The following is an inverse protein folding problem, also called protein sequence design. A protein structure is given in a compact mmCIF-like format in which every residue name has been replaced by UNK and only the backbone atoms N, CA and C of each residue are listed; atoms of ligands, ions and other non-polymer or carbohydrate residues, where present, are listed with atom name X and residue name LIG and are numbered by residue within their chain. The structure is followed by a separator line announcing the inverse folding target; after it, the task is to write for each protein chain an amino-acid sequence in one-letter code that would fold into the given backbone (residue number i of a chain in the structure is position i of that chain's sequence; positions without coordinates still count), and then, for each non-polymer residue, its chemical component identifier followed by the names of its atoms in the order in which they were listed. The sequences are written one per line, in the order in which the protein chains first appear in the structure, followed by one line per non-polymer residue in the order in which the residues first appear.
data_IF_643824439388
#
_entry.id   IF_643824439388
#
_cell.length_a   1.000
_cell.length_b   1.000
_cell.length_c   1.000
_cell.angle_alpha   90.00
_cell.angle_beta   90.00
_cell.angle_gamma   90.00
#
_symmetry.space_group_name_H-M   'P 1'
#
loop_
_entity.id
_entity.type
_entity.pdbx_description
1 polymer ?
#
# COMPACT_ATOMS: atom_id res chain seq x y z
N UNK A 1 -0.02 0.90 70.59
CA UNK A 1 1.04 0.38 70.64
C UNK A 1 0.40 -0.67 69.43
N UNK A 2 1.55 -0.34 68.41
CA UNK A 2 1.22 -1.71 67.00
C UNK A 2 1.52 -2.83 67.53
N UNK A 3 0.91 -3.54 67.46
CA UNK A 3 0.90 -5.33 67.62
C UNK A 3 1.87 -6.07 66.81
N UNK A 4 2.56 -6.97 67.13
CA UNK A 4 3.60 -7.33 66.63
C UNK A 4 3.29 -7.89 66.12
N UNK A 5 2.46 -8.74 65.58
CA UNK A 5 1.39 -9.42 64.73
C UNK A 5 0.74 -8.49 63.37
N UNK A 6 0.55 -7.20 63.88
CA UNK A 6 -0.03 -6.81 62.77
C UNK A 6 1.61 -5.86 61.89
N UNK A 7 2.25 -5.94 62.41
CA UNK A 7 3.57 -6.04 61.89
C UNK A 7 4.10 -6.77 60.27
N UNK A 8 4.08 -8.07 61.12
CA UNK A 8 4.38 -8.99 59.91
C UNK A 8 2.95 -9.63 59.28
N UNK A 9 1.81 -9.07 59.34
CA UNK A 9 0.44 -9.19 58.85
C UNK A 9 1.03 -8.36 57.44
N UNK A 10 1.26 -6.72 57.80
CA UNK A 10 1.86 -6.12 56.56
C UNK A 10 2.91 -6.68 56.25
N UNK A 11 3.70 -6.84 56.28
CA UNK A 11 5.12 -7.41 55.47
C UNK A 11 4.51 -8.60 54.52
N UNK A 12 4.01 -9.72 55.29
CA UNK A 12 3.48 -10.61 54.21
C UNK A 12 2.66 -9.94 52.99
N UNK A 13 1.68 -9.33 53.51
CA UNK A 13 1.04 -8.52 52.03
C UNK A 13 1.88 -7.76 51.14
N UNK A 14 2.65 -6.90 51.54
CA UNK A 14 3.69 -5.85 50.73
C UNK A 14 4.62 -7.15 50.08
N UNK A 15 4.90 -8.41 50.25
CA UNK A 15 5.70 -9.38 49.79
C UNK A 15 5.04 -9.71 48.59
N UNK A 16 3.72 -10.22 49.06
CA UNK A 16 2.63 -11.04 47.75
C UNK A 16 2.47 -9.62 46.68
N UNK A 17 2.30 -8.49 47.12
CA UNK A 17 1.91 -7.62 46.02
C UNK A 17 3.02 -7.36 45.18
N UNK A 18 4.35 -7.52 45.70
CA UNK A 18 5.60 -7.41 45.01
C UNK A 18 5.81 -8.73 43.71
N UNK A 19 5.51 -9.95 44.82
CA UNK A 19 5.39 -10.97 43.82
C UNK A 19 4.26 -11.15 42.67
N UNK A 20 3.03 -11.00 42.95
CA UNK A 20 2.05 -10.38 41.71
C UNK A 20 2.71 -9.70 40.99
N UNK A 21 3.12 -8.10 41.35
CA UNK A 21 3.74 -7.42 40.32
C UNK A 21 4.96 -7.97 39.44
N UNK A 22 5.65 -8.68 39.87
CA UNK A 22 7.28 -9.53 39.19
C UNK A 22 6.13 -10.61 38.34
N UNK A 23 5.21 -11.62 39.00
CA UNK A 23 4.66 -12.17 38.21
C UNK A 23 4.17 -11.72 36.71
N UNK A 24 3.31 -10.95 36.86
CA UNK A 24 2.66 -9.85 36.11
C UNK A 24 3.90 -9.10 34.56
N UNK A 25 4.97 -8.63 35.59
CA UNK A 25 6.09 -8.40 34.25
C UNK A 25 6.85 -9.48 33.58
N UNK A 26 6.56 -10.64 34.21
CA UNK A 26 7.30 -12.06 33.57
C UNK A 26 6.36 -12.34 32.62
N UNK A 27 5.03 -11.94 32.08
CA UNK A 27 3.75 -12.81 31.65
C UNK A 27 4.01 -11.73 30.64
N UNK A 28 4.02 -10.56 30.54
CA UNK A 28 4.47 -9.73 29.50
C UNK A 28 6.13 -9.94 28.64
N UNK A 29 6.21 -10.82 28.85
CA UNK A 29 7.34 -11.36 28.14
C UNK A 29 6.69 -12.60 27.18
N UNK A 30 5.75 -12.35 26.27
CA UNK A 30 5.30 -13.06 25.47
C UNK A 30 7.17 -13.66 24.73
N UNK A 31 7.14 -14.72 25.12
CA UNK A 31 8.57 -14.96 24.24
C UNK A 31 7.93 -14.93 22.29
N UNK A 32 8.30 -14.60 21.79
CA UNK A 32 8.37 -14.57 20.22
C UNK A 32 9.51 -15.37 20.31
N UNK A 33 8.67 -16.99 20.20
CA UNK A 33 9.69 -17.75 19.78
C UNK A 33 9.88 -17.72 17.63
N UNK A 34 10.99 -16.69 18.14
CA UNK A 34 11.63 -16.67 16.43
C UNK A 34 11.69 -17.96 16.00
N UNK A 35 11.53 -18.90 15.65
CA UNK A 35 11.73 -20.51 14.96
C UNK A 35 11.50 -20.57 13.71
N UNK A 36 12.00 -20.05 12.80
CA UNK A 36 12.82 -20.70 11.91
C UNK A 36 13.31 -19.55 10.99
N UNK A 37 14.92 -20.20 10.66
CA UNK A 37 15.62 -19.51 9.71
C UNK A 37 15.15 -19.77 8.13
N UNK A 38 13.74 -19.52 7.56
CA UNK A 38 13.21 -19.44 6.39
C UNK A 38 13.09 -18.39 5.81
N UNK A 39 13.42 -18.57 4.89
CA UNK A 39 13.28 -17.29 4.00
C UNK A 39 11.31 -16.69 4.11
N UNK A 40 11.33 -15.31 4.83
CA UNK A 40 9.59 -15.06 4.38
C UNK A 40 9.54 -15.16 3.20
N UNK A 41 8.21 -15.95 3.37
CA UNK A 41 7.04 -16.79 2.44
C UNK A 41 6.45 -15.21 1.04
N UNK A 42 6.53 -15.69 0.17
CA UNK A 42 5.72 -14.49 -0.90
C UNK A 42 4.51 -14.56 -0.29
N UNK A 43 4.11 -13.05 -1.00
CA UNK A 43 2.62 -12.68 -0.51
C UNK A 43 1.41 -14.05 -1.38
N UNK A 44 2.08 -14.66 -2.58
CA UNK A 44 1.28 -15.35 -3.52
C UNK A 44 1.67 -16.83 -2.44
N UNK A 45 3.01 -17.19 -1.87
CA UNK A 45 2.86 -18.68 -1.08
C UNK A 45 1.87 -18.99 0.09
N UNK A 46 1.59 -17.17 0.99
CA UNK A 46 0.99 -17.13 1.92
C UNK A 46 -0.88 -17.44 1.16
N UNK A 47 -0.97 -16.89 0.64
CA UNK A 47 -2.29 -17.18 -0.02
C UNK A 47 -2.83 -18.20 -0.40
N UNK A 48 -1.93 -19.60 -0.42
CA UNK A 48 -2.19 -21.23 -1.01
C UNK A 48 -3.11 -21.07 -1.92
N UNK A 49 -3.14 -20.35 -3.20
CA UNK A 49 -4.17 -20.55 -4.08
C UNK A 49 -5.55 -19.74 -3.97
N UNK A 50 -5.66 -19.32 -2.88
CA UNK A 50 -7.32 -18.43 -2.49
C UNK A 50 -7.04 -17.54 -3.72
N UNK A 51 -7.69 -17.54 -4.65
CA UNK A 51 -7.96 -16.13 -5.28
C UNK A 51 -8.26 -14.70 -5.37
N UNK A 52 -9.20 -14.56 -3.82
CA UNK A 52 -9.21 -13.21 -3.54
C UNK A 52 -8.15 -12.72 -2.89
N UNK A 53 -6.93 -13.36 -2.08
CA UNK A 53 -6.04 -13.04 -1.74
C UNK A 53 -4.63 -13.09 -2.62
N UNK A 54 -4.59 -13.89 -3.65
CA UNK A 54 -3.69 -13.47 -4.87
C UNK A 54 -3.90 -12.06 -5.66
N UNK A 55 -5.52 -11.94 -6.04
CA UNK A 55 -5.97 -10.78 -6.66
C UNK A 55 -5.07 -9.35 -5.73
N UNK A 56 -5.28 -9.35 -3.82
CA UNK A 56 -4.97 -8.41 -3.01
C UNK A 56 -3.35 -7.97 -3.48
N UNK A 57 -2.72 -9.62 -3.74
CA UNK A 57 -1.41 -9.37 -3.50
C UNK A 57 -0.72 -8.74 -5.37
N UNK A 58 -1.48 -9.06 -6.21
CA UNK A 58 -1.33 -8.43 -7.63
C UNK A 58 -1.86 -6.79 -7.70
N UNK A 59 -2.95 -6.47 -6.62
CA UNK A 59 -2.79 -5.07 -5.90
C UNK A 59 -2.03 -4.73 -5.65
N UNK A 60 -1.39 -4.68 -4.91
CA UNK A 60 -0.25 -4.21 -3.95
C UNK A 60 0.53 -4.06 -4.64
N UNK A 61 1.13 -5.17 -5.73
CA UNK A 61 2.54 -4.75 -6.53
C UNK A 61 2.41 -3.52 -7.44
N UNK A 62 0.87 -3.91 -8.48
CA UNK A 62 0.43 -2.43 -9.22
C UNK A 62 0.65 -1.31 -8.71
N UNK A 63 0.10 -1.53 -7.12
CA UNK A 63 0.42 0.37 -6.32
C UNK A 63 1.60 0.21 -6.15
N UNK A 64 1.93 -0.44 -5.24
CA UNK A 64 3.76 -0.40 -5.46
C UNK A 64 4.55 -0.08 -6.80
N UNK A 65 4.54 -0.70 -7.59
CA UNK A 65 4.89 -0.02 -9.02
C UNK A 65 4.67 1.21 -9.32
N UNK A 66 3.41 1.88 -9.29
CA UNK A 66 2.76 3.35 -9.61
C UNK A 66 3.27 3.92 -8.51
N UNK A 67 3.10 3.81 -7.02
CA UNK A 67 3.46 4.53 -6.36
C UNK A 67 5.07 5.02 -6.75
N UNK A 68 6.29 4.63 -6.97
CA UNK A 68 7.19 4.59 -6.84
C UNK A 68 7.65 4.33 -8.65
N UNK A 69 7.05 5.04 -9.41
CA UNK A 69 7.30 5.07 -10.75
C UNK A 69 8.11 3.81 -10.90
N UNK A 70 8.24 2.47 -10.74
CA UNK A 70 8.94 1.47 -10.75
C UNK A 70 7.80 0.11 -11.73
N UNK A 71 8.63 0.35 -13.33
CA UNK A 71 7.88 -0.55 -13.97
C UNK A 71 8.24 -1.91 -13.75
N UNK A 72 9.19 -2.31 -13.20
CA UNK A 72 9.57 -3.57 -12.86
C UNK A 72 8.85 -4.30 -11.68
N UNK A 73 8.91 -3.75 -11.01
CA UNK A 73 7.34 -4.57 -9.86
C UNK A 73 6.47 -5.39 -11.01
N UNK A 74 6.16 -4.84 -12.36
CA UNK A 74 4.73 -5.28 -12.04
C UNK A 74 5.42 -6.54 -13.17
N UNK A 75 6.75 -6.90 -13.48
CA UNK A 75 7.30 -8.31 -14.02
C UNK A 75 7.13 -9.38 -12.93
N UNK A 76 6.47 -9.07 -11.80
CA UNK A 76 6.57 -9.74 -10.75
C UNK A 76 5.09 -10.22 -10.75
N UNK A 77 3.93 -9.69 -10.82
CA UNK A 77 2.73 -10.14 -11.53
C UNK A 77 2.57 -11.35 -12.29
N UNK A 78 1.59 -12.30 -11.72
CA UNK A 78 1.86 -13.49 -12.89
C UNK A 78 0.56 -13.46 -14.07
N UNK A 79 -0.07 -12.75 -13.75
CA UNK A 79 -1.15 -12.80 -14.52
C UNK A 79 -1.20 -11.43 -15.48
N UNK A 80 -0.52 -12.05 -16.87
CA UNK A 80 0.02 -11.22 -18.25
C UNK A 80 -0.78 -9.76 -18.28
N UNK A 81 -2.16 -10.33 -18.28
CA UNK A 81 -3.00 -8.77 -18.33
C UNK A 81 -3.08 -7.75 -17.21
N UNK A 82 -2.96 -8.27 -15.76
CA UNK A 82 -2.70 -7.32 -15.00
C UNK A 82 -1.28 -6.86 -15.08
N UNK A 83 -0.40 -7.58 -15.81
CA UNK A 83 1.00 -6.92 -15.50
C UNK A 83 0.98 -5.96 -16.90
N UNK A 84 0.25 -6.38 -17.82
CA UNK A 84 -0.02 -4.96 -18.79
C UNK A 84 -0.47 -3.62 -18.23
N UNK A 85 -1.51 -4.11 -17.92
CA UNK A 85 -2.49 -2.99 -16.96
C UNK A 85 -1.74 -2.32 -16.16
N UNK A 86 -0.97 -2.84 -15.23
CA UNK A 86 -0.17 -2.37 -14.00
C UNK A 86 1.24 -1.36 -15.01
N UNK A 87 1.83 -1.79 -15.87
CA UNK A 87 2.51 -1.44 -16.96
C UNK A 87 2.19 0.00 -17.33
N UNK A 88 0.50 -0.28 -18.12
CA UNK A 88 0.28 1.52 -18.16
C UNK A 88 0.05 2.30 -17.56
N UNK A 89 -0.73 1.86 -16.34
CA UNK A 89 -0.61 2.58 -15.26
C UNK A 89 0.54 3.63 -14.53
N UNK A 90 1.36 2.68 -14.47
CA UNK A 90 2.86 3.76 -14.05
C UNK A 90 3.41 4.41 -15.07
N UNK A 91 3.37 4.03 -16.36
CA UNK A 91 3.42 4.90 -17.74
C UNK A 91 2.40 6.39 -17.58
N UNK A 92 1.25 6.11 -17.80
CA UNK A 92 0.31 7.24 -17.72
C UNK A 92 -0.02 7.87 -15.81
N UNK A 93 0.99 7.68 -15.26
CA UNK A 93 1.10 7.95 -13.57
C UNK A 93 1.90 9.46 -14.58
N UNK A 94 3.44 8.26 -14.77
CA UNK A 94 4.60 9.31 -14.99
C UNK A 94 4.35 10.42 -16.02
N UNK A 95 3.36 10.03 -17.28
CA UNK A 95 3.19 11.10 -18.42
C UNK A 95 2.15 11.90 -17.97
N UNK A 96 1.44 12.02 -16.58
CA UNK A 96 0.39 12.99 -16.15
C UNK A 96 1.10 14.11 -15.55
N UNK A 97 2.66 12.92 -14.72
CA UNK A 97 3.36 14.32 -13.72
C UNK A 97 3.76 14.74 -14.57
N UNK A 98 4.83 14.50 -15.47
CA UNK A 98 5.52 15.03 -16.63
C UNK A 98 4.82 16.20 -17.50
N UNK A 99 3.47 16.07 -17.41
CA UNK A 99 2.52 16.32 -18.92
C UNK A 99 3.10 16.05 -19.94
N UNK A 100 3.29 15.16 -20.34
CA UNK A 100 4.42 14.36 -21.95
C UNK A 100 3.45 14.05 -22.28
N UNK A 101 2.68 13.81 -23.18
CA UNK A 101 1.63 13.08 -23.53
C UNK A 101 3.19 11.31 -24.79
N UNK A 102 3.98 11.69 -25.16
CA UNK A 102 4.67 11.61 -26.02
C UNK A 102 5.46 10.20 -25.33
N UNK A 103 5.68 10.39 -23.46
CA UNK A 103 5.28 9.09 -23.10
C UNK A 103 4.55 7.96 -22.96
N UNK A 104 3.42 8.28 -23.96
CA UNK A 104 1.99 7.51 -23.77
C UNK A 104 1.93 6.48 -25.35
N UNK A 105 2.15 5.19 -25.00
CA UNK A 105 2.00 3.99 -26.55
C UNK A 105 0.52 4.47 -27.17
N UNK A 106 -0.25 4.16 -26.11
CA UNK A 106 -1.30 4.34 -26.83
C UNK A 106 -2.89 5.68 -26.99
N UNK A 107 -3.84 5.49 -27.10
CA UNK A 107 -4.43 7.02 -27.29
C UNK A 107 -5.23 7.31 -25.96
N UNK A 108 -5.48 6.37 -25.29
CA UNK A 108 -6.68 6.77 -23.90
C UNK A 108 -5.11 7.11 -23.33
N UNK A 109 -4.25 6.86 -23.05
CA UNK A 109 -3.14 7.53 -22.17
C UNK A 109 -2.96 9.09 -23.18
N UNK A 110 -2.69 9.50 -23.88
CA UNK A 110 -2.28 10.69 -24.48
C UNK A 110 -3.53 11.53 -24.06
N UNK A 111 -4.49 10.68 -24.68
CA UNK A 111 -5.87 11.83 -24.28
C UNK A 111 -6.51 12.11 -22.76
N UNK A 112 -5.63 11.44 -22.22
CA UNK A 112 -6.18 11.26 -20.46
C UNK A 112 -4.73 12.16 -19.92
N UNK A 113 -3.53 12.34 -20.68
CA UNK A 113 -2.36 13.56 -20.33
C UNK A 113 -2.98 14.85 -21.06
N UNK A 114 -3.20 14.94 -22.02
CA UNK A 114 -3.78 16.19 -22.75
C UNK A 114 -5.07 16.62 -21.42
N UNK A 115 -5.90 15.84 -21.73
CA UNK A 115 -7.01 16.16 -20.37
C UNK A 115 -6.67 17.17 -19.05
N UNK A 116 -5.31 16.08 -18.12
CA UNK A 116 -4.98 16.63 -17.30
C UNK A 116 -4.19 17.83 -17.48
N UNK A 117 -3.75 18.06 -18.49
CA UNK A 117 -2.32 19.14 -18.91
C UNK A 117 -3.41 20.46 -19.22
N UNK A 118 -4.64 20.32 -19.91
CA UNK A 118 -5.90 21.24 -20.04
C UNK A 118 -6.29 21.64 -18.96
N UNK A 119 -6.35 20.78 -17.82
CA UNK A 119 -6.81 21.38 -16.66
C UNK A 119 -6.02 21.95 -15.96
N UNK A 120 -4.74 21.50 -15.91
CA UNK A 120 -4.08 22.26 -14.41
C UNK A 120 -3.37 23.82 -15.49
N UNK A 121 -3.44 24.03 -16.65
CA UNK A 121 -2.67 24.76 -17.01
C UNK A 121 -3.94 26.27 -17.72
N UNK A 122 -5.41 25.38 -17.68
CA UNK A 122 -6.65 25.95 -17.92
C UNK A 122 -6.47 26.45 -19.69
N UNK A 123 -5.80 25.41 -20.38
CA UNK A 123 -5.71 25.57 -21.65
C UNK A 123 -6.52 24.76 -22.24
N UNK A 124 -7.38 25.61 -22.80
CA UNK A 124 -8.76 25.17 -23.92
C UNK A 124 -8.29 24.51 -24.68
N UNK A 125 -7.27 25.12 -25.60
CA UNK A 125 -6.84 24.30 -26.86
C UNK A 125 -6.18 23.03 -26.77
N UNK A 126 -5.98 22.44 -25.41
CA UNK A 126 -5.19 21.04 -25.45
C UNK A 126 -6.58 20.32 -25.30
N UNK A 127 -7.69 21.02 -25.00
CA UNK A 127 -9.02 19.82 -25.26
C UNK A 127 -9.19 19.66 -26.73
N UNK A 128 -9.18 20.40 -27.93
CA UNK A 128 -9.26 20.03 -29.30
C UNK A 128 -8.47 19.45 -29.39
N UNK A 129 -7.25 18.78 -28.75
CA UNK A 129 -6.45 18.00 -29.31
C UNK A 129 -6.83 16.03 -28.95
N UNK A 130 -7.73 16.27 -27.95
CA UNK A 130 -8.57 14.62 -27.72
C UNK A 130 -9.34 14.59 -28.62
N UNK A 131 -8.64 13.14 -28.95
CA UNK A 131 -9.54 12.51 -30.11
C UNK A 131 -10.73 11.57 -29.52
N UNK A 132 -10.70 11.10 -28.33
CA UNK A 132 -11.75 10.57 -27.69
C UNK A 132 -13.22 11.72 -27.57
N UNK A 133 -14.12 11.43 -28.44
CA UNK A 133 -15.05 12.44 -28.42
C UNK A 133 -15.70 12.88 -26.89
N UNK A 134 -15.77 11.86 -26.18
CA UNK A 134 -16.47 12.34 -24.29
C UNK A 134 -15.67 12.56 -23.80
N UNK A 135 -14.40 12.54 -24.04
CA UNK A 135 -13.39 13.07 -23.13
C UNK A 135 -12.98 14.51 -23.21
N UNK A 136 -13.46 15.09 -24.81
CA UNK A 136 -13.40 16.11 -25.27
C UNK A 136 -14.14 17.01 -25.11
N UNK A 137 -15.27 16.50 -24.78
CA UNK A 137 -16.63 17.27 -24.06
C UNK A 137 -16.42 17.52 -23.17
N UNK A 138 -15.78 16.44 -21.88
CA UNK A 138 -15.69 16.64 -20.40
C UNK A 138 -14.74 17.64 -20.41
N UNK A 139 -13.24 17.52 -21.15
CA UNK A 139 -12.65 18.46 -21.09
C UNK A 139 -12.90 19.88 -21.06
N UNK A 140 -13.18 20.32 -22.15
CA UNK A 140 -14.31 21.48 -22.36
C UNK A 140 -14.89 21.91 -21.67
N UNK A 141 -15.52 20.84 -20.75
CA UNK A 141 -16.83 21.82 -19.33
C UNK A 141 -15.63 21.96 -18.10
N UNK A 142 -14.51 21.25 -17.84
CA UNK A 142 -13.94 21.26 -17.39
C UNK A 142 -12.80 22.46 -16.79
N UNK A 143 -12.27 23.11 -18.28
CA UNK A 143 -11.35 23.95 -18.65
C UNK A 143 -12.22 25.40 -19.01
#
# INVERSE_FOLDING_TARGET
MIDKKYLIFVGVILAFIVFLAVTLILSSSEKIEVSDTGLPKTCEEQCNGIASCLEQCTNIKSNLATLNNDVSVCDEIQDPLKAEECRRNVVLKDAIVEEDSSKCTDENCKNAVLLSKAISTKDRSLCEQITIEAMKADCLNLV
#
